data_IF_924195108731
#
_entry.id   IF_924195108731
#
_cell.length_a   1.000
_cell.length_b   1.000
_cell.length_c   1.000
_cell.angle_alpha   90.00
_cell.angle_beta   90.00
_cell.angle_gamma   90.00
#
_symmetry.space_group_name_H-M   'P 1'
#
loop_
_entity.id
_entity.type
_entity.pdbx_description
1 polymer ?
#
# COMPACT_ATOMS: atom_id res chain seq x y z
N UNK A 1 -10.50 -18.85 -11.07
CA UNK A 1 -10.36 -20.26 -10.59
C UNK A 1 -11.23 -20.65 -9.14
N UNK A 2 -10.41 -19.74 -8.10
CA UNK A 2 -11.11 -19.89 -7.20
C UNK A 2 -12.45 -19.39 -6.45
N UNK A 3 -12.72 -18.11 -7.21
CA UNK A 3 -13.80 -17.90 -6.82
C UNK A 3 -15.19 -18.67 -7.32
N UNK A 4 -15.05 -19.06 -8.81
CA UNK A 4 -15.79 -20.26 -9.20
C UNK A 4 -16.13 -21.81 -8.22
N UNK A 5 -15.37 -22.17 -7.65
CA UNK A 5 -15.33 -22.86 -6.58
C UNK A 5 -15.89 -22.43 -5.27
N UNK A 6 -15.63 -21.61 -4.83
CA UNK A 6 -16.34 -20.99 -3.55
C UNK A 6 -17.47 -20.62 -4.30
N UNK A 7 -18.09 -20.49 -5.38
CA UNK A 7 -19.28 -19.71 -5.44
C UNK A 7 -20.37 -21.69 -5.55
N UNK A 8 -19.63 -22.56 -6.16
CA UNK A 8 -20.35 -23.99 -6.32
C UNK A 8 -19.94 -24.39 -4.66
N UNK A 9 -19.50 -23.69 -4.14
CA UNK A 9 -19.41 -24.61 -2.28
C UNK A 9 -21.02 -23.80 -1.85
N UNK A 10 -20.49 -22.38 -2.06
CA UNK A 10 -22.13 -21.75 -1.88
C UNK A 10 -23.42 -22.55 -2.44
N UNK A 11 -23.71 -22.72 -3.55
CA UNK A 11 -24.61 -23.42 -4.13
C UNK A 11 -24.90 -24.87 -3.31
N UNK A 12 -23.83 -25.62 -3.45
CA UNK A 12 -24.01 -26.98 -2.52
C UNK A 12 -24.44 -27.32 -1.02
N UNK A 13 -24.33 -25.47 -0.60
CA UNK A 13 -24.36 -25.32 1.15
C UNK A 13 -25.96 -25.18 0.81
N UNK A 14 -26.81 -24.77 -0.24
CA UNK A 14 -28.13 -24.35 -0.50
C UNK A 14 -29.09 -25.17 -1.14
N UNK A 15 -28.53 -26.57 -0.89
CA UNK A 15 -29.45 -27.24 -1.99
C UNK A 15 -29.38 -27.08 -3.31
N UNK A 16 -29.00 -26.22 -3.84
CA UNK A 16 -29.05 -26.05 -5.07
C UNK A 16 -28.12 -26.24 -6.10
N UNK A 17 -29.06 -27.29 -7.05
CA UNK A 17 -28.19 -28.53 -7.83
C UNK A 17 -27.07 -27.73 -8.73
N UNK A 18 -25.89 -28.33 -8.78
CA UNK A 18 -24.61 -27.67 -9.44
C UNK A 18 -23.23 -28.38 -9.36
N UNK A 19 -22.39 -28.25 -10.72
CA UNK A 19 -21.25 -29.02 -10.24
C UNK A 19 -20.49 -29.01 -9.22
N UNK A 20 -19.92 -30.09 -8.86
CA UNK A 20 -19.46 -30.08 -8.12
C UNK A 20 -18.04 -29.81 -7.54
N UNK A 21 -18.07 -28.74 -6.55
CA UNK A 21 -16.81 -27.77 -6.66
C UNK A 21 -14.98 -28.10 -6.73
N UNK A 22 -15.10 -30.09 -6.69
CA UNK A 22 -13.84 -30.61 -6.90
C UNK A 22 -13.71 -30.62 -8.06
N UNK A 23 -14.46 -30.37 -9.06
CA UNK A 23 -14.57 -30.60 -10.67
C UNK A 23 -14.12 -29.94 -11.14
N UNK A 24 -13.95 -28.74 -10.39
CA UNK A 24 -13.06 -27.37 -10.83
C UNK A 24 -11.65 -27.93 -10.49
N UNK A 25 -10.54 -27.94 -11.51
CA UNK A 25 -8.95 -28.06 -11.21
C UNK A 25 -8.72 -26.19 -11.20
N UNK A 26 -7.95 -26.46 -10.21
CA UNK A 26 -7.27 -24.91 -9.87
C UNK A 26 -5.70 -25.56 -11.32
N UNK A 27 -5.84 -24.39 -11.83
CA UNK A 27 -4.67 -23.94 -12.30
C UNK A 27 -3.42 -23.61 -11.48
N UNK A 28 -2.14 -24.62 -11.72
CA UNK A 28 -1.33 -24.39 -10.61
C UNK A 28 -0.29 -23.06 -11.40
N UNK A 29 -0.50 -22.05 -10.13
CA UNK A 29 -0.01 -20.99 -9.93
C UNK A 29 1.36 -21.22 -9.59
N UNK A 30 2.09 -20.77 -10.69
CA UNK A 30 3.84 -20.78 -10.41
C UNK A 30 4.07 -19.69 -9.12
N UNK A 31 4.51 -20.28 -8.29
CA UNK A 31 4.82 -19.33 -7.20
C UNK A 31 5.94 -18.17 -7.79
N UNK A 32 5.17 -16.81 -7.58
CA UNK A 32 5.53 -16.10 -7.80
C UNK A 32 6.77 -15.42 -6.76
N UNK A 33 8.17 -15.93 -7.60
CA UNK A 33 9.07 -14.87 -6.73
C UNK A 33 8.91 -13.66 -5.94
N UNK A 34 8.96 -13.55 -4.85
CA UNK A 34 9.25 -12.26 -4.39
C UNK A 34 10.69 -11.98 -4.46
N UNK A 35 10.30 -10.87 -5.52
CA UNK A 35 11.63 -9.91 -5.52
C UNK A 35 11.94 -8.56 -4.55
N UNK A 36 13.03 -8.83 -4.45
CA UNK A 36 13.33 -7.80 -3.24
C UNK A 36 13.73 -6.78 -3.86
N UNK A 37 13.73 -5.38 -3.50
CA UNK A 37 14.57 -4.18 -3.47
C UNK A 37 16.04 -4.29 -3.27
N UNK A 38 17.07 -4.12 -3.25
CA UNK A 38 18.25 -3.83 -3.04
C UNK A 38 18.35 -2.41 -2.79
N UNK A 39 18.94 -2.51 -1.72
CA UNK A 39 19.19 -0.63 -0.78
C UNK A 39 19.42 0.52 -2.23
N UNK A 40 20.32 0.25 -3.38
CA UNK A 40 20.76 1.02 -4.46
C UNK A 40 19.71 1.28 -5.23
N UNK A 41 18.92 0.07 -5.60
CA UNK A 41 17.57 0.10 -6.48
C UNK A 41 16.76 1.09 -5.16
N UNK A 42 16.61 0.99 -4.26
CA UNK A 42 15.69 1.68 -3.55
C UNK A 42 16.05 2.96 -3.53
N UNK A 43 17.21 3.29 -3.50
CA UNK A 43 17.77 4.76 -3.39
C UNK A 43 17.29 5.63 -4.78
N UNK A 44 17.68 4.90 -5.77
CA UNK A 44 17.29 5.40 -7.23
C UNK A 44 15.65 5.72 -7.04
N UNK A 45 14.60 4.53 -6.89
CA UNK A 45 13.73 4.43 -7.30
C UNK A 45 12.95 5.73 -5.77
N UNK A 46 13.31 6.03 -4.77
CA UNK A 46 12.97 7.34 -3.95
C UNK A 46 13.53 8.66 -4.65
N UNK A 47 15.20 8.88 -5.35
CA UNK A 47 15.15 9.94 -5.89
C UNK A 47 14.50 10.33 -7.20
N UNK A 48 13.74 9.26 -8.12
CA UNK A 48 13.48 9.86 -9.05
C UNK A 48 12.75 10.98 -9.02
N UNK A 49 11.51 11.52 -8.54
CA UNK A 49 11.06 12.48 -8.41
C UNK A 49 11.67 13.88 -8.54
N UNK A 50 13.17 13.57 -8.05
CA UNK A 50 13.87 14.80 -8.04
C UNK A 50 14.72 14.79 -8.96
N UNK A 51 15.00 14.10 -9.59
CA UNK A 51 15.92 13.54 -10.83
C UNK A 51 15.87 13.55 -12.40
N UNK A 52 14.31 13.22 -12.11
CA UNK A 52 13.72 12.68 -13.25
C UNK A 52 12.69 14.07 -13.56
N UNK A 53 13.10 14.98 -14.45
CA UNK A 53 11.54 16.27 -14.93
C UNK A 53 10.97 16.08 -15.57
N UNK A 54 10.82 14.58 -15.99
CA UNK A 54 9.78 14.21 -17.39
C UNK A 54 8.11 13.83 -16.46
N UNK A 55 8.49 13.53 -14.96
CA UNK A 55 7.48 13.58 -14.58
C UNK A 55 6.59 14.66 -13.83
N UNK A 56 7.41 15.73 -13.56
CA UNK A 56 6.59 17.05 -13.48
C UNK A 56 7.69 18.06 -13.28
N UNK A 57 7.08 18.81 -13.70
CA UNK A 57 7.76 20.50 -14.52
C UNK A 57 7.85 21.35 -12.84
N UNK A 58 6.49 21.29 -12.13
CA UNK A 58 6.71 21.96 -10.83
C UNK A 58 7.54 21.50 -9.90
N UNK A 59 8.14 22.35 -9.39
CA UNK A 59 9.18 21.92 -8.27
C UNK A 59 8.24 21.43 -7.21
N UNK A 60 6.84 21.90 -6.76
CA UNK A 60 6.25 21.35 -5.27
C UNK A 60 5.75 20.13 -6.26
N UNK A 61 5.26 19.80 -7.04
CA UNK A 61 5.12 18.40 -6.80
C UNK A 61 5.71 17.06 -7.24
N UNK A 62 6.96 17.66 -7.25
CA UNK A 62 8.12 17.07 -7.34
C UNK A 62 8.82 16.38 -6.24
N UNK A 63 8.83 17.70 -4.99
CA UNK A 63 9.07 17.43 -3.74
C UNK A 63 8.14 16.90 -2.96
N UNK A 64 6.75 17.06 -3.39
CA UNK A 64 5.36 15.78 -2.55
C UNK A 64 5.31 14.73 -3.10
N UNK A 65 5.67 13.91 -4.49
CA UNK A 65 5.76 12.75 -4.92
C UNK A 65 6.86 12.15 -4.42
N UNK A 66 8.55 13.06 -4.06
CA UNK A 66 9.40 12.78 -3.17
C UNK A 66 8.56 12.11 -1.41
N UNK A 67 8.03 13.15 -0.98
CA UNK A 67 7.50 12.80 0.39
C UNK A 67 6.70 11.82 0.29
N UNK A 68 6.36 11.60 -0.72
CA UNK A 68 4.77 10.39 -0.68
C UNK A 68 5.67 8.92 -0.80
N UNK A 69 6.84 8.75 -1.39
CA UNK A 69 7.49 7.64 -1.91
C UNK A 69 8.12 7.05 -0.57
N UNK A 70 8.82 8.55 -0.16
CA UNK A 70 9.66 8.13 1.20
C UNK A 70 8.40 7.98 2.48
N UNK A 71 7.44 8.79 2.16
CA UNK A 71 6.30 8.08 3.74
C UNK A 71 6.17 6.70 3.52
N UNK A 72 5.79 5.81 2.24
CA UNK A 72 5.19 4.86 2.14
C UNK A 72 6.46 3.99 2.57
N UNK A 73 7.83 4.19 2.16
CA UNK A 73 8.87 2.95 2.47
C UNK A 73 8.63 3.44 3.84
N UNK A 74 8.84 4.74 4.50
CA UNK A 74 8.88 4.32 6.32
C UNK A 74 7.94 3.63 7.16
N UNK A 75 6.86 3.55 6.18
CA UNK A 75 5.42 3.72 7.33
C UNK A 75 5.30 2.24 7.26
N UNK A 76 4.86 1.25 5.90
CA UNK A 76 4.80 0.26 5.31
C UNK A 76 3.12 0.35 5.19
N UNK A 77 2.85 1.74 5.03
CA UNK A 77 1.12 1.88 4.42
C UNK A 77 1.11 1.07 3.00
N UNK A 78 -0.19 0.96 2.87
CA UNK A 78 -0.70 0.96 1.66
C UNK A 78 -1.06 2.02 0.62
N UNK A 79 -0.99 1.82 -0.29
CA UNK A 79 -1.38 3.38 -1.19
C UNK A 79 -2.46 3.55 -0.54
N UNK A 80 -3.35 3.17 -0.56
CA UNK A 80 -4.93 3.27 -0.28
C UNK A 80 -5.00 3.88 1.39
N UNK A 81 -3.83 2.99 2.55
CA UNK A 81 -4.52 3.58 3.72
C UNK A 81 -3.23 5.08 3.62
N UNK A 82 -2.51 5.49 3.16
CA UNK A 82 -1.82 7.00 2.63
C UNK A 82 -2.76 7.44 1.93
N UNK A 83 -3.50 7.35 0.96
CA UNK A 83 -4.41 8.29 0.36
C UNK A 83 -5.67 8.72 1.42
N UNK A 84 -6.19 7.71 2.06
CA UNK A 84 -7.33 8.10 3.02
C UNK A 84 -6.73 8.76 4.32
N UNK A 85 -5.47 9.02 4.42
CA UNK A 85 -5.15 9.55 5.77
C UNK A 85 -5.06 11.04 5.92
N UNK A 86 -6.13 11.63 6.76
CA UNK A 86 -6.44 12.88 7.02
C UNK A 86 -5.77 13.52 8.05
N UNK A 87 -4.86 14.51 7.90
CA UNK A 87 -3.76 15.43 8.50
C UNK A 87 -4.45 15.25 10.14
N UNK A 88 -5.32 15.75 10.15
CA UNK A 88 -5.98 15.68 11.38
C UNK A 88 -6.04 14.42 12.38
N UNK A 89 -5.88 13.36 12.13
CA UNK A 89 -5.20 11.90 12.69
C UNK A 89 -4.42 11.74 12.95
N UNK A 90 -3.09 12.90 12.77
CA UNK A 90 -1.94 12.92 13.00
C UNK A 90 -1.63 13.02 14.47
N UNK A 91 -0.90 12.99 15.31
CA UNK A 91 -0.36 13.04 16.34
C UNK A 91 1.01 13.59 15.97
N UNK A 92 0.97 14.74 15.70
CA UNK A 92 2.91 15.45 15.69
C UNK A 92 3.33 15.75 16.65
N UNK A 93 2.76 15.52 18.16
CA UNK A 93 3.47 15.67 19.23
C UNK A 93 4.20 14.32 19.67
N UNK A 94 3.18 12.90 19.24
CA UNK A 94 3.86 11.68 19.40
C UNK A 94 4.68 11.10 18.44
N UNK A 95 4.41 11.36 17.18
CA UNK A 95 4.73 11.00 16.11
C UNK A 95 4.41 9.64 14.92
N UNK A 96 2.95 9.88 15.99
CA UNK A 96 2.21 8.81 15.63
C UNK A 96 0.76 9.06 14.77
N UNK A 97 0.29 7.65 14.10
CA UNK A 97 -1.02 8.02 13.82
C UNK A 97 -1.63 6.78 13.86
N UNK A 98 -2.85 6.66 13.44
CA UNK A 98 -3.70 5.62 13.29
C UNK A 98 -4.26 5.49 11.74
N UNK A 99 -4.39 4.20 11.26
CA UNK A 99 -4.92 3.60 10.27
C UNK A 99 -5.93 2.76 10.39
N UNK A 100 -7.11 2.26 9.56
CA UNK A 100 -7.91 1.30 9.24
C UNK A 100 -7.21 0.32 7.99
N UNK A 101 -6.88 -0.84 8.81
CA UNK A 101 -6.53 -2.22 7.92
C UNK A 101 -7.43 -2.52 7.35
N UNK A 102 -7.11 -4.01 6.71
CA UNK A 102 -7.50 -4.77 6.20
C UNK A 102 -8.74 -5.84 6.97
N UNK A 103 -9.94 -5.63 7.20
CA UNK A 103 -10.92 -6.01 8.09
C UNK A 103 -11.51 -5.18 9.19
N UNK A 104 -11.04 -4.08 8.92
CA UNK A 104 -11.78 -2.56 9.68
C UNK A 104 -10.70 -2.26 10.97
N UNK A 105 -9.33 -3.45 10.58
CA UNK A 105 -8.65 -3.32 12.37
C UNK A 105 -8.12 -2.05 12.63
N UNK A 106 -7.75 -1.21 13.50
CA UNK A 106 -7.26 -0.12 13.72
C UNK A 106 -5.63 -0.14 14.02
N UNK A 107 -4.57 0.34 13.64
CA UNK A 107 -3.20 0.06 14.13
C UNK A 107 -2.59 1.35 14.08
N UNK A 108 -1.43 1.55 15.13
CA UNK A 108 -1.19 2.56 15.39
C UNK A 108 0.19 2.77 14.42
N UNK A 109 0.57 3.19 13.51
CA UNK A 109 1.97 3.75 13.09
C UNK A 109 2.67 4.92 13.23
N UNK A 110 4.21 4.62 13.60
CA UNK A 110 5.29 5.44 14.10
C UNK A 110 5.90 5.98 12.88
N UNK A 111 6.13 7.62 12.36
CA UNK A 111 6.50 8.21 11.49
C UNK A 111 8.34 8.08 11.94
N UNK A 112 9.55 7.39 11.20
CA UNK A 112 10.54 7.74 11.25
C UNK A 112 11.43 9.11 11.77
N UNK A 113 12.44 9.07 12.53
CA UNK A 113 12.61 10.47 13.12
C UNK A 113 13.39 10.91 11.44
N UNK A 114 14.00 10.25 10.58
CA UNK A 114 15.09 10.98 9.64
C UNK A 114 14.08 11.47 8.62
N UNK A 115 12.52 10.91 8.49
CA UNK A 115 11.98 11.60 7.56
C UNK A 115 10.91 12.72 8.13
N UNK A 116 10.21 12.87 9.20
CA UNK A 116 9.91 14.23 10.22
C UNK A 116 9.52 15.33 9.21
N UNK A 117 10.94 15.81 8.71
CA UNK A 117 10.45 17.00 8.46
C UNK A 117 10.24 17.14 7.10
N UNK A 118 10.50 16.13 6.50
CA UNK A 118 9.93 16.16 4.54
C UNK A 118 8.38 15.60 4.89
N UNK A 119 8.37 15.04 6.11
CA UNK A 119 6.77 14.53 6.15
C UNK A 119 5.66 15.72 6.48
N UNK A 120 6.56 16.04 7.76
CA UNK A 120 5.83 17.97 7.83
C UNK A 120 5.54 18.81 7.16
N UNK A 121 6.79 18.41 6.22
CA UNK A 121 6.51 19.20 4.72
C UNK A 121 5.23 19.13 3.44
N UNK A 122 5.41 17.67 3.76
CA UNK A 122 3.91 17.03 2.46
C UNK A 122 2.86 17.53 3.67
N UNK A 123 2.74 17.44 4.72
CA UNK A 123 1.17 18.46 5.93
C UNK A 123 0.88 19.37 5.68
N UNK A 124 1.81 20.45 5.19
CA UNK A 124 1.40 21.40 5.56
C UNK A 124 1.50 22.18 4.10
N UNK A 125 1.38 21.67 2.87
CA UNK A 125 1.40 21.94 1.50
C UNK A 125 -0.88 21.94 1.48
#
# INVERSE_FOLDING_TARGET
>A
MIALRSFLKYLSKRDVVSLAPEKIELAKQSMRQVEFLEPDELARLLDVPLKDVTFSRVPLVRFRNKAILEFLFSTGLRVSEAANLSIERLNLKRDEFTVKGKGGKMRVVFLSILKRARIRFLISL
#
